data_IF_764700569277
#
_entry.id   IF_764700569277
#
_cell.length_a   1.000
_cell.length_b   1.000
_cell.length_c   1.000
_cell.angle_alpha   90.00
_cell.angle_beta   90.00
_cell.angle_gamma   90.00
#
_symmetry.space_group_name_H-M   'P 1'
#
loop_
_entity.id
_entity.type
_entity.pdbx_description
1 polymer ?
#
# COMPACT_ATOMS: atom_id res chain seq x y z
N UNK A 1 -58.34 49.88 9.51
CA UNK A 1 -57.77 48.88 10.32
C UNK A 1 -57.89 47.92 10.71
N UNK A 2 -57.85 46.27 9.98
CA UNK A 2 -58.11 45.28 10.73
C UNK A 2 -57.41 44.15 10.22
N UNK A 3 -56.26 43.76 11.23
CA UNK A 3 -55.64 42.39 10.66
C UNK A 3 -56.01 41.84 11.69
N UNK A 4 -56.35 40.26 11.12
CA UNK A 4 -57.01 38.86 11.56
C UNK A 4 -55.36 38.22 11.81
N UNK A 5 -55.67 37.46 13.10
CA UNK A 5 -54.72 36.92 13.29
C UNK A 5 -55.21 35.63 12.88
N UNK A 6 -54.17 34.64 12.01
CA UNK A 6 -54.13 33.74 11.65
C UNK A 6 -52.91 32.58 12.51
N UNK A 7 -53.13 32.18 13.78
CA UNK A 7 -52.19 31.19 13.98
C UNK A 7 -52.05 29.91 13.17
N UNK A 8 -50.94 29.46 12.56
CA UNK A 8 -50.78 28.18 12.18
C UNK A 8 -49.27 27.72 12.86
N UNK A 9 -49.75 27.14 13.61
CA UNK A 9 -47.92 25.74 14.46
C UNK A 9 -48.98 24.55 14.14
N UNK A 10 -48.17 23.70 12.65
CA UNK A 10 -48.40 22.30 12.84
C UNK A 10 -46.96 22.05 12.08
N UNK A 11 -46.41 21.21 12.99
CA UNK A 11 -45.19 20.18 12.97
C UNK A 11 -43.86 20.61 12.13
N UNK A 12 -43.06 20.40 13.25
CA UNK A 12 -41.47 20.79 12.92
C UNK A 12 -41.34 19.05 13.78
N UNK A 13 -41.52 18.42 12.96
CA UNK A 13 -40.77 16.78 13.65
C UNK A 13 -40.30 16.08 11.93
N UNK A 14 -39.08 15.39 12.74
CA UNK A 14 -38.30 14.26 12.19
C UNK A 14 -37.04 14.71 11.00
N UNK A 15 -36.09 15.81 11.35
CA UNK A 15 -34.93 15.50 10.74
C UNK A 15 -34.07 15.29 11.70
N UNK A 16 -34.00 14.24 12.34
CA UNK A 16 -32.77 13.68 13.42
C UNK A 16 -32.31 12.90 12.24
N UNK A 17 -31.93 12.71 10.94
CA UNK A 17 -30.95 11.91 10.44
C UNK A 17 -29.28 12.15 11.15
N UNK A 18 -29.44 10.88 11.55
CA UNK A 18 -27.97 11.10 12.34
C UNK A 18 -26.53 11.60 11.66
N UNK A 19 -26.29 12.70 12.17
CA UNK A 19 -25.16 13.46 11.86
C UNK A 19 -24.31 12.40 12.57
N UNK A 20 -23.36 11.81 11.63
CA UNK A 20 -22.58 10.89 11.76
C UNK A 20 -21.50 11.58 11.64
N UNK A 21 -20.93 12.03 12.65
CA UNK A 21 -19.82 13.05 13.28
C UNK A 21 -18.52 12.61 11.94
N UNK A 22 -18.98 13.97 10.89
CA UNK A 22 -17.74 13.65 9.89
C UNK A 22 -16.46 13.70 10.42
N UNK A 23 -15.86 12.83 10.62
CA UNK A 23 -14.57 12.65 11.18
C UNK A 23 -13.65 13.41 10.55
N UNK A 24 -12.96 14.86 11.26
CA UNK A 24 -12.18 15.45 10.44
C UNK A 24 -11.00 14.69 9.48
N UNK A 25 -10.74 14.90 8.61
CA UNK A 25 -9.78 14.11 8.06
C UNK A 25 -8.20 14.90 8.41
N UNK A 26 -7.15 14.43 8.46
CA UNK A 26 -6.24 14.88 9.20
C UNK A 26 -5.63 16.51 8.47
N UNK A 27 -5.25 16.87 9.72
CA UNK A 27 -4.32 18.10 9.24
C UNK A 27 -2.91 17.91 8.58
N UNK A 28 -3.26 17.35 6.99
CA UNK A 28 -2.15 17.42 6.31
C UNK A 28 -1.19 18.80 5.73
N UNK A 29 -1.14 19.68 6.28
CA UNK A 29 -0.65 20.37 6.24
C UNK A 29 0.28 20.34 7.34
N UNK A 30 0.25 19.76 8.73
CA UNK A 30 1.39 19.51 9.31
C UNK A 30 1.91 17.83 9.50
N UNK A 31 1.14 17.13 8.92
CA UNK A 31 1.73 15.86 9.09
C UNK A 31 2.77 15.72 7.93
N UNK A 32 3.90 15.38 8.51
CA UNK A 32 5.21 15.57 7.80
C UNK A 32 5.06 14.01 6.56
N UNK A 33 6.03 14.83 5.22
CA UNK A 33 5.90 14.20 4.20
C UNK A 33 7.32 13.31 3.83
N UNK A 34 7.42 12.16 3.59
CA UNK A 34 8.40 11.59 3.61
C UNK A 34 8.28 11.32 2.08
N UNK A 35 9.44 11.20 1.00
CA UNK A 35 8.64 10.48 -0.36
C UNK A 35 9.72 8.91 -0.32
N UNK A 36 8.94 8.17 -0.91
CA UNK A 36 9.45 6.78 -0.68
C UNK A 36 9.75 6.25 -2.21
N UNK A 37 11.11 5.86 -2.62
CA UNK A 37 10.87 5.31 -3.91
C UNK A 37 10.33 4.05 -4.01
N UNK A 38 9.40 3.74 -4.79
CA UNK A 38 8.97 2.24 -5.57
C UNK A 38 9.88 2.07 -6.70
N UNK A 39 9.57 1.10 -7.01
CA UNK A 39 10.62 0.41 -7.82
C UNK A 39 9.84 -0.74 -8.63
N UNK A 40 10.52 -1.15 -9.97
CA UNK A 40 9.77 -2.15 -10.59
C UNK A 40 10.81 -3.96 -9.95
N UNK A 41 9.90 -4.83 -9.51
CA UNK A 41 11.45 -5.38 -8.79
C UNK A 41 11.02 -6.81 -9.79
N UNK A 42 10.45 -6.78 -10.99
CA UNK A 42 10.54 -8.14 -11.80
C UNK A 42 10.42 -9.08 -11.49
N UNK A 43 11.28 -10.44 -11.37
CA UNK A 43 10.53 -11.64 -10.84
C UNK A 43 11.83 -11.93 -9.97
N UNK A 44 12.62 -11.24 -9.20
CA UNK A 44 13.15 -11.75 -7.84
C UNK A 44 12.30 -12.22 -6.60
N UNK A 45 12.58 -13.25 -6.88
CA UNK A 45 12.11 -14.49 -5.67
C UNK A 45 12.68 -14.22 -4.49
N UNK A 46 12.12 -14.55 -3.52
CA UNK A 46 12.53 -15.04 -2.31
C UNK A 46 13.95 -15.78 -1.93
N UNK A 47 14.23 -17.38 -3.08
CA UNK A 47 15.29 -17.60 -3.07
C UNK A 47 16.11 -17.21 -3.99
N UNK A 48 15.90 -15.76 -5.00
CA UNK A 48 16.84 -15.78 -5.35
C UNK A 48 17.38 -14.49 -4.43
N UNK A 49 16.83 -13.84 -3.95
CA UNK A 49 17.07 -12.83 -2.60
C UNK A 49 18.33 -13.58 -1.48
N UNK A 50 18.07 -14.26 -1.09
CA UNK A 50 18.31 -15.89 -0.53
C UNK A 50 19.34 -16.57 -0.58
N UNK A 51 19.95 -16.57 -2.08
CA UNK A 51 21.18 -17.21 -2.65
C UNK A 51 21.93 -16.09 -2.77
N UNK A 52 23.37 -16.81 -2.13
CA UNK A 52 24.03 -15.36 -2.52
C UNK A 52 25.29 -15.69 -3.69
N UNK A 53 25.14 -16.77 -4.92
CA UNK A 53 25.45 -16.34 -5.38
C UNK A 53 24.90 -15.06 -6.73
N UNK A 54 23.65 -14.94 -6.35
CA UNK A 54 22.69 -14.46 -7.03
C UNK A 54 22.48 -12.77 -6.67
N UNK A 55 22.62 -12.79 -5.40
CA UNK A 55 22.13 -11.81 -4.34
C UNK A 55 23.33 -11.55 -3.10
N UNK A 56 23.82 -10.47 -2.95
CA UNK A 56 25.30 -10.46 -2.57
C UNK A 56 24.66 -9.68 -0.87
N UNK A 57 23.64 -9.70 -0.70
CA UNK A 57 22.79 -9.28 0.38
C UNK A 57 22.29 -10.54 1.36
N UNK A 58 22.90 -11.28 0.84
CA UNK A 58 22.15 -12.45 1.68
C UNK A 58 22.93 -12.98 2.94
N UNK A 59 24.24 -12.23 3.34
CA UNK A 59 25.08 -12.36 4.37
C UNK A 59 24.07 -11.42 5.83
N UNK A 60 24.08 -10.42 4.93
CA UNK A 60 23.47 -9.19 5.67
C UNK A 60 22.07 -9.65 6.39
N UNK A 61 21.19 -10.39 5.18
CA UNK A 61 19.69 -10.97 5.48
C UNK A 61 19.73 -12.17 6.69
N UNK A 62 20.78 -12.84 6.65
CA UNK A 62 20.96 -13.67 7.58
C UNK A 62 21.81 -12.78 8.98
N UNK A 63 22.07 -12.06 9.47
CA UNK A 63 22.05 -11.18 10.45
C UNK A 63 21.01 -10.54 11.07
N UNK A 64 20.05 -10.29 10.31
CA UNK A 64 19.06 -9.66 10.51
C UNK A 64 18.64 -8.06 10.11
N UNK A 65 19.40 -8.02 8.93
CA UNK A 65 19.62 -6.36 8.18
C UNK A 65 18.46 -6.41 7.68
N UNK A 66 17.09 -5.67 7.44
CA UNK A 66 16.00 -5.57 6.53
C UNK A 66 16.62 -4.77 5.67
N UNK A 67 15.93 -5.16 3.98
CA UNK A 67 15.68 -5.10 3.15
C UNK A 67 16.28 -3.18 2.70
N UNK A 68 15.48 -2.30 3.53
CA UNK A 68 15.83 -0.44 3.50
C UNK A 68 17.03 -0.58 4.12
N UNK A 69 17.55 -1.45 5.12
CA UNK A 69 18.81 -0.68 5.81
C UNK A 69 20.14 -1.21 5.08
N UNK A 70 19.71 -1.87 4.09
CA UNK A 70 20.79 -2.13 3.11
C UNK A 70 21.26 -1.39 1.62
N UNK A 71 19.55 -1.21 1.36
CA UNK A 71 19.07 -0.72 0.24
C UNK A 71 18.55 0.66 0.26
N UNK A 72 18.15 0.93 1.01
CA UNK A 72 17.77 2.89 1.08
C UNK A 72 19.07 3.84 1.34
N UNK A 73 19.09 4.82 0.88
CA UNK A 73 20.64 5.72 0.31
C UNK A 73 19.96 6.35 0.55
N UNK A 74 20.15 8.07 1.28
CA UNK A 74 20.09 9.23 1.15
C UNK A 74 18.86 9.47 0.54
N UNK A 75 17.56 8.82 0.76
CA UNK A 75 16.11 8.87 0.18
C UNK A 75 16.09 8.65 -1.25
N UNK A 76 17.12 7.66 -1.74
CA UNK A 76 16.88 6.45 -2.79
C UNK A 76 17.06 5.40 -3.03
N UNK A 77 17.01 4.58 -3.97
CA UNK A 77 17.40 3.16 -3.25
C UNK A 77 18.72 2.61 -4.24
N UNK A 78 19.73 2.04 -3.62
CA UNK A 78 20.78 1.53 -4.15
C UNK A 78 20.97 0.39 -4.38
N UNK A 79 20.25 -0.25 -6.06
CA UNK A 79 21.04 -1.51 -5.90
C UNK A 79 20.82 -0.78 -7.57
N UNK A 80 20.90 -2.76 -8.43
CA UNK A 80 20.83 -2.30 -10.02
C UNK A 80 19.94 -2.20 -10.42
N UNK A 81 19.06 -1.45 -10.84
CA UNK A 81 17.78 -1.38 -12.11
C UNK A 81 17.64 -2.29 -12.79
N UNK A 82 18.77 -1.65 -13.61
CA UNK A 82 18.98 -2.59 -15.00
C UNK A 82 19.47 -4.05 -14.60
N UNK A 83 19.76 -5.02 -13.73
CA UNK A 83 19.47 -5.84 -13.65
C UNK A 83 17.87 -6.35 -13.17
N UNK A 84 17.47 -5.75 -12.37
CA UNK A 84 16.17 -6.19 -12.36
C UNK A 84 15.30 -6.06 -13.57
N UNK A 85 15.64 -5.15 -14.56
CA UNK A 85 14.91 -4.98 -16.03
C UNK A 85 15.68 -5.66 -17.23
N UNK A 86 16.46 -6.49 -16.51
CA UNK A 86 16.83 -7.08 -18.02
C UNK A 86 16.28 -8.98 -18.31
N UNK A 87 15.90 -8.82 -19.46
CA UNK A 87 15.33 -10.04 -19.63
C UNK A 87 15.59 -11.40 -19.71
N UNK A 88 16.98 -11.45 -19.36
CA UNK A 88 18.18 -12.58 -19.22
C UNK A 88 18.14 -12.57 -17.74
N UNK A 89 17.56 -12.44 -16.89
CA UNK A 89 18.11 -12.29 -15.24
C UNK A 89 16.57 -12.60 -14.72
N UNK A 90 15.87 -10.74 -14.96
CA UNK A 90 14.98 -11.22 -13.77
C UNK A 90 13.40 -10.67 -14.21
N UNK A 91 13.46 -9.96 -15.73
CA UNK A 91 12.17 -9.30 -16.23
C UNK A 91 11.73 -10.11 -18.04
N UNK A 92 11.83 -11.63 -17.67
CA UNK A 92 11.37 -11.73 -19.14
C UNK A 92 10.58 -11.91 -20.12
N UNK A 93 9.58 -10.73 -19.66
CA UNK A 93 8.09 -10.38 -20.27
C UNK A 93 8.68 -8.88 -20.58
N UNK A 94 9.43 -8.32 -20.55
CA UNK A 94 9.93 -6.88 -20.81
C UNK A 94 9.51 -6.40 -19.37
N UNK A 95 10.64 -4.78 -18.72
CA UNK A 95 10.52 -3.92 -17.94
C UNK A 95 9.82 -2.91 -18.21
N UNK A 96 8.90 -1.91 -17.74
CA UNK A 96 8.35 -0.69 -18.02
C UNK A 96 9.23 0.35 -18.14
N UNK A 97 9.43 1.62 -19.21
CA UNK A 97 10.13 2.14 -19.19
C UNK A 97 10.73 3.07 -18.18
N UNK A 98 9.19 3.21 -16.97
CA UNK A 98 9.81 3.93 -15.66
C UNK A 98 9.83 2.83 -14.85
N UNK A 99 11.66 2.66 -14.25
CA UNK A 99 11.75 1.05 -13.31
C UNK A 99 11.46 2.23 -11.85
N UNK A 100 11.84 3.01 -11.58
CA UNK A 100 11.47 3.84 -10.41
C UNK A 100 11.24 5.42 -10.51
N UNK A 101 9.89 5.40 -9.34
CA UNK A 101 9.72 6.89 -8.93
C UNK A 101 9.12 6.78 -7.70
N UNK A 102 9.40 8.30 -6.92
CA UNK A 102 9.02 8.97 -5.85
C UNK A 102 7.20 8.84 -5.21
N UNK A 103 6.86 7.99 -4.17
CA UNK A 103 5.45 8.46 -3.90
C UNK A 103 5.81 9.04 -2.46
N UNK A 104 4.86 10.42 -2.71
CA UNK A 104 5.07 10.94 -1.32
C UNK A 104 4.02 10.29 -0.24
N UNK A 105 4.33 10.20 0.54
CA UNK A 105 3.48 9.61 1.92
C UNK A 105 3.59 10.39 3.02
N UNK A 106 2.37 10.19 4.02
CA UNK A 106 1.92 10.54 5.01
C UNK A 106 1.31 9.89 5.78
N UNK A 107 1.20 9.74 6.88
CA UNK A 107 0.75 9.05 7.45
C UNK A 107 0.36 9.57 9.29
N UNK A 108 -0.82 9.61 9.64
CA UNK A 108 -1.49 10.47 10.78
C UNK A 108 -2.33 9.13 11.43
N UNK A 109 -2.81 9.39 12.95
CA UNK A 109 -3.50 8.47 13.40
C UNK A 109 -4.36 9.32 14.42
N UNK A 110 -5.47 9.11 14.93
CA UNK A 110 -6.66 9.49 16.49
C UNK A 110 -6.84 7.99 17.04
N UNK A 111 -7.81 8.31 18.27
CA UNK A 111 -8.02 7.52 18.77
C UNK A 111 -8.68 6.08 18.11
N UNK A 112 -9.21 6.21 16.98
CA UNK A 112 -10.30 5.09 16.05
C UNK A 112 -9.57 4.68 14.79
N UNK A 113 -8.89 5.50 14.07
CA UNK A 113 -8.40 5.69 12.30
C UNK A 113 -6.65 5.63 12.18
N UNK A 114 -6.66 5.06 11.68
CA UNK A 114 -5.32 5.37 11.43
C UNK A 114 -5.00 5.84 9.40
N UNK A 115 -4.72 6.51 9.19
CA UNK A 115 -4.78 7.19 8.18
C UNK A 115 -3.24 7.14 7.61
N UNK A 116 -3.09 6.81 5.85
CA UNK A 116 -1.84 6.79 4.83
C UNK A 116 -2.60 7.82 3.69
N UNK A 117 -1.67 8.25 3.55
CA UNK A 117 -2.00 9.41 2.21
C UNK A 117 -0.92 8.98 1.92
N UNK A 118 -1.14 8.61 -0.04
CA UNK A 118 -0.27 8.76 -0.94
C UNK A 118 -0.51 9.48 -2.28
N UNK A 119 0.76 10.62 -2.22
CA UNK A 119 0.08 11.20 -3.28
C UNK A 119 2.07 11.32 -4.65
N UNK A 120 1.70 10.95 -5.90
CA UNK A 120 2.14 10.33 -6.77
C UNK A 120 2.03 10.63 -8.43
N UNK A 121 2.56 11.11 -9.30
CA UNK A 121 2.51 10.68 -10.61
C UNK A 121 2.67 9.29 -11.16
N UNK A 122 1.56 8.78 -11.79
CA UNK A 122 1.22 7.37 -12.43
C UNK A 122 2.48 7.37 -14.09
N UNK A 123 3.56 6.27 -13.87
CA UNK A 123 3.72 6.75 -15.16
C UNK A 123 3.57 5.80 -16.10
N UNK A 124 3.18 6.29 -17.51
CA UNK A 124 3.36 5.71 -18.68
C UNK A 124 3.88 4.47 -18.99
N UNK A 125 3.91 3.53 -20.13
CA UNK A 125 4.80 3.02 -20.89
C UNK A 125 5.00 1.79 -20.37
N UNK A 126 3.88 1.17 -19.28
CA UNK A 126 4.05 -0.22 -18.62
C UNK A 126 4.19 -1.64 -19.40
N UNK A 127 4.68 -2.40 -19.08
CA UNK A 127 5.34 -3.21 -20.00
C UNK A 127 3.59 -4.36 -20.23
N UNK A 128 2.75 -4.42 -19.36
CA UNK A 128 2.07 -5.09 -19.24
C UNK A 128 0.67 -4.12 -19.18
N UNK A 129 -0.46 -3.97 -19.68
CA UNK A 129 -1.95 -3.64 -19.77
C UNK A 129 -2.84 -4.97 -19.58
N UNK A 130 -2.86 -5.55 -18.85
CA UNK A 130 -3.55 -6.33 -18.60
C UNK A 130 -4.96 -5.85 -18.19
N UNK A 131 -5.14 -4.82 -16.76
CA UNK A 131 -6.05 -4.64 -16.26
C UNK A 131 -6.92 -3.19 -17.58
N UNK A 132 -7.98 -4.08 -18.28
CA UNK A 132 -8.84 -3.15 -19.29
C UNK A 132 -9.47 -2.15 -18.31
N UNK A 133 -9.61 -2.64 -17.22
CA UNK A 133 -10.76 -1.94 -16.34
C UNK A 133 -10.20 0.08 -15.74
N UNK A 134 -9.17 -0.78 -15.11
CA UNK A 134 -8.56 0.45 -13.88
C UNK A 134 -6.85 0.92 -14.66
N UNK A 135 -6.71 1.86 -15.06
CA UNK A 135 -5.87 2.95 -15.38
C UNK A 135 -4.91 2.87 -14.48
N UNK A 136 -5.03 2.99 -12.97
CA UNK A 136 -4.62 2.67 -11.49
C UNK A 136 -4.85 2.01 -10.50
N UNK A 137 -4.51 1.28 -9.73
CA UNK A 137 -4.27 0.37 -9.01
C UNK A 137 -2.93 0.66 -7.94
N UNK A 138 -3.77 1.58 -6.44
CA UNK A 138 -2.73 1.45 -5.33
C UNK A 138 -3.17 0.32 -4.07
N UNK A 139 -2.35 -0.11 -3.48
CA UNK A 139 -2.55 -1.61 -2.34
C UNK A 139 -1.22 -0.82 -0.96
N UNK A 140 -2.06 -1.16 -0.30
CA UNK A 140 -1.35 -0.96 1.25
C UNK A 140 -1.54 -2.63 1.41
N UNK A 141 -0.21 -2.75 2.28
CA UNK A 141 -0.34 -4.07 3.27
C UNK A 141 0.22 -3.70 4.31
N UNK A 142 -0.20 -4.51 5.26
CA UNK A 142 0.35 -3.94 6.16
C UNK A 142 0.52 -5.83 7.55
N UNK A 143 1.56 -6.00 7.86
CA UNK A 143 1.96 -7.06 8.12
C UNK A 143 1.70 -7.29 9.82
N UNK A 144 1.45 -8.57 10.38
CA UNK A 144 0.65 -8.63 11.96
C UNK A 144 2.31 -9.04 12.12
N UNK A 145 2.17 -9.08 13.41
CA UNK A 145 4.17 -9.09 14.34
C UNK A 145 4.16 -10.60 13.99
N UNK A 146 3.38 -11.78 14.28
CA UNK A 146 3.16 -13.41 13.63
C UNK A 146 3.63 -13.60 12.47
N UNK A 147 4.11 -12.57 11.03
CA UNK A 147 4.26 -12.82 10.35
C UNK A 147 5.72 -13.21 10.32
N UNK A 148 6.28 -14.25 9.96
CA UNK A 148 8.12 -14.54 9.94
C UNK A 148 9.16 -13.39 9.11
N UNK A 149 9.50 -12.64 9.65
CA UNK A 149 10.48 -11.90 9.41
C UNK A 149 9.55 -10.50 8.83
N UNK A 150 8.19 -10.77 8.88
CA UNK A 150 7.44 -9.17 8.52
C UNK A 150 8.26 -8.21 8.81
N UNK A 151 8.82 -7.80 9.81
CA UNK A 151 9.50 -6.61 10.33
C UNK A 151 10.59 -6.42 9.47
N UNK A 152 11.29 -7.64 8.82
CA UNK A 152 12.73 -7.83 8.05
C UNK A 152 12.82 -7.61 6.52
N UNK A 153 11.68 -8.00 6.20
CA UNK A 153 11.48 -8.71 4.45
C UNK A 153 10.55 -7.79 4.18
N UNK A 154 9.63 -7.23 5.25
CA UNK A 154 8.15 -6.78 4.94
C UNK A 154 7.26 -7.92 4.13
N UNK A 155 6.59 -6.78 2.71
CA UNK A 155 5.41 -7.28 2.31
C UNK A 155 5.76 -8.01 0.97
N UNK A 156 7.91 -8.09 1.07
CA UNK A 156 7.95 -8.85 -0.32
C UNK A 156 8.03 -10.12 -0.42
N UNK A 157 8.05 -10.67 0.88
CA UNK A 157 8.62 -12.24 1.07
C UNK A 157 7.12 -12.65 0.75
N UNK A 158 6.05 -11.84 1.01
CA UNK A 158 4.75 -12.84 0.88
C UNK A 158 4.14 -12.84 -0.53
N UNK A 159 4.47 -11.64 -1.31
CA UNK A 159 4.58 -11.43 -2.83
C UNK A 159 5.60 -12.42 -3.77
N UNK A 160 6.39 -12.30 -3.90
CA UNK A 160 7.49 -12.40 -4.42
C UNK A 160 8.15 -14.41 -3.89
N UNK A 161 7.47 -15.08 -3.19
CA UNK A 161 7.39 -16.43 -3.19
C UNK A 161 6.28 -17.05 -4.08
N UNK A 162 6.51 -17.15 -5.28
CA UNK A 162 5.86 -17.21 -6.32
C UNK A 162 4.58 -17.04 -6.16
N UNK A 163 4.40 -15.89 -6.45
CA UNK A 163 2.70 -15.29 -6.69
C UNK A 163 2.14 -15.12 -8.06
N UNK A 164 1.14 -15.87 -7.77
CA UNK A 164 0.41 -16.78 -9.06
C UNK A 164 0.28 -16.38 -10.71
N UNK A 165 1.23 -14.83 -10.61
CA UNK A 165 1.14 -14.49 -12.20
C UNK A 165 3.08 -14.59 -12.49
N UNK A 166 3.71 -14.84 -11.37
CA UNK A 166 5.04 -14.92 -11.43
C UNK A 166 5.69 -16.12 -12.64
N UNK A 167 6.42 -16.44 -13.42
CA UNK A 167 6.78 -17.06 -14.49
C UNK A 167 6.66 -18.57 -13.67
N UNK A 168 6.42 -19.66 -14.05
CA UNK A 168 6.58 -21.18 -13.52
C UNK A 168 5.43 -21.33 -12.24
N UNK A 169 5.05 -20.38 -11.90
CA UNK A 169 3.95 -20.28 -10.49
C UNK A 169 2.27 -21.11 -10.83
N UNK A 170 2.19 -22.08 -9.77
CA UNK A 170 1.04 -22.25 -9.60
C UNK A 170 -0.17 -21.56 -9.80
N UNK A 171 -0.66 -21.67 -11.18
CA UNK A 171 -2.16 -20.91 -11.08
C UNK A 171 -3.69 -20.55 -10.18
N UNK A 172 -3.53 -21.90 -9.22
CA UNK A 172 -4.03 -22.39 -8.67
C UNK A 172 -3.42 -22.06 -6.86
N UNK A 173 -2.22 -21.28 -6.55
CA UNK A 173 -1.69 -21.33 -5.55
C UNK A 173 -2.54 -20.02 -4.79
N UNK A 174 -2.97 -20.58 -3.48
CA UNK A 174 -3.91 -19.68 -2.51
C UNK A 174 -2.50 -19.54 -1.33
N UNK A 175 -1.15 -20.22 -0.92
CA UNK A 175 -1.17 -19.97 0.05
C UNK A 175 0.39 -18.83 0.15
N UNK A 176 0.30 -17.90 0.74
CA UNK A 176 1.52 -16.57 0.72
C UNK A 176 1.90 -16.65 2.08
N UNK A 177 1.31 -16.91 2.90
CA UNK A 177 2.28 -16.39 4.61
C UNK A 177 2.01 -18.13 5.51
N UNK A 178 3.31 -18.43 6.02
CA UNK A 178 3.52 -19.60 6.70
C UNK A 178 2.39 -19.46 8.11
N UNK A 179 3.05 -18.37 8.86
CA UNK A 179 2.43 -17.58 9.38
C UNK A 179 1.66 -16.19 9.84
N UNK A 180 0.70 -15.51 10.88
CA UNK A 180 0.47 -14.57 10.69
C UNK A 180 -0.42 -14.27 9.33
N UNK A 181 -0.61 -12.84 9.63
CA UNK A 181 -1.69 -12.37 8.26
C UNK A 181 -1.08 -11.06 7.62
N UNK A 182 -0.86 -10.65 6.77
CA UNK A 182 -1.27 -9.53 6.28
C UNK A 182 -2.68 -8.97 5.78
N UNK A 183 -2.95 -7.83 6.73
CA UNK A 183 -3.96 -7.10 5.88
C UNK A 183 -3.74 -5.88 4.60
N UNK A 184 -4.47 -6.40 3.72
CA UNK A 184 -4.64 -5.91 2.49
C UNK A 184 -5.93 -5.25 1.97
N UNK A 185 -5.50 -3.54 1.92
CA UNK A 185 -6.59 -2.52 1.15
C UNK A 185 -5.73 -2.06 0.03
N UNK A 186 -7.05 -2.44 -0.67
CA UNK A 186 -6.70 -1.74 -2.29
C UNK A 186 -7.72 -0.78 -2.55
N UNK A 187 -7.00 -0.09 -3.43
CA UNK A 187 -8.27 1.05 -4.55
C UNK A 187 -7.86 0.94 -5.67
N UNK A 188 -8.78 1.02 -6.88
CA UNK A 188 -8.85 0.69 -8.09
C UNK A 188 -9.89 1.95 -8.35
N UNK A 189 -9.20 2.28 -9.73
CA UNK A 189 -9.46 3.62 -10.47
C UNK A 189 -10.44 3.78 -11.04
N UNK A 190 -10.87 2.17 -11.14
CA UNK A 190 -12.20 1.97 -11.77
C UNK A 190 -13.76 2.02 -11.10
N UNK A 191 -14.39 3.31 -10.73
CA UNK A 191 -15.29 3.60 -9.51
C UNK A 191 -14.91 3.46 -8.44
N UNK A 192 -13.43 4.34 -7.70
CA UNK A 192 -13.01 4.51 -7.13
C UNK A 192 -13.55 3.19 -5.93
N UNK A 193 -13.40 1.64 -6.59
CA UNK A 193 -13.52 0.35 -5.66
C UNK A 193 -12.06 0.27 -4.64
N UNK A 194 -13.12 0.26 -3.44
CA UNK A 194 -11.85 -0.01 -2.09
C UNK A 194 -12.08 -2.13 -2.00
N UNK A 195 -10.93 -2.44 -1.68
CA UNK A 195 -11.32 -4.24 -1.17
C UNK A 195 -10.03 -3.75 -0.08
N UNK A 196 -11.54 -4.38 0.97
CA UNK A 196 -10.24 -4.53 2.58
C UNK A 196 -10.68 -5.89 2.58
N UNK A 197 -9.08 -6.97 2.80
CA UNK A 197 -9.03 -8.01 2.46
C UNK A 197 -8.24 -8.08 3.61
N UNK A 198 -7.44 -9.93 2.97
CA UNK A 198 -6.21 -10.32 3.95
C UNK A 198 -5.33 -11.44 3.26
N UNK A 199 -4.24 -11.36 3.15
CA UNK A 199 -3.06 -12.61 2.74
C UNK A 199 -2.63 -13.69 3.95
N UNK A 200 -3.60 -14.53 3.72
CA UNK A 200 -3.10 -15.68 4.69
C UNK A 200 -2.66 -17.13 3.67
N UNK A 201 -3.06 -18.00 4.28
CA UNK A 201 -3.12 -18.92 3.54
C UNK A 201 -3.69 -18.75 1.57
N UNK A 202 -4.48 -18.09 1.71
CA UNK A 202 -5.20 -17.50 1.06
C UNK A 202 -5.09 -15.91 0.63
N UNK A 203 -5.17 -15.40 -0.62
CA UNK A 203 -5.42 -14.01 -0.82
C UNK A 203 -6.43 -13.38 -0.99
N UNK A 204 -7.84 -12.67 -0.12
CA UNK A 204 -8.74 -12.63 -0.19
C UNK A 204 -8.95 -10.78 -0.33
N UNK A 205 -9.75 -10.96 -1.45
CA UNK A 205 -10.10 -9.17 -1.56
C UNK A 205 -11.07 -8.53 -0.78
N UNK A 206 -11.65 -9.62 -0.24
CA UNK A 206 -12.96 -9.25 0.56
C UNK A 206 -13.16 -9.90 1.90
N UNK A 207 -13.63 -9.52 2.95
CA UNK A 207 -14.04 -9.96 4.53
C UNK A 207 -12.69 -9.70 5.24
N UNK A 208 -11.94 -8.65 4.99
CA UNK A 208 -10.99 -7.68 5.62
C UNK A 208 -11.75 -7.09 7.21
N UNK A 209 -11.23 -7.47 8.47
CA UNK A 209 -11.33 -6.76 9.65
C UNK A 209 -11.14 -5.22 9.36
N UNK A 210 -10.62 -4.54 9.00
CA UNK A 210 -9.79 -3.07 9.24
C UNK A 210 -10.81 -1.83 8.82
N UNK A 211 -11.64 -2.40 8.39
CA UNK A 211 -13.08 -1.19 7.63
C UNK A 211 -12.41 0.13 6.88
N UNK A 212 -11.80 -0.64 6.16
CA UNK A 212 -10.96 0.23 5.40
C UNK A 212 -12.02 1.14 4.01
N UNK A 213 -11.40 2.03 3.81
CA UNK A 213 -11.98 3.20 3.33
C UNK A 213 -11.03 3.90 2.59
N UNK A 214 -11.28 4.11 1.32
CA UNK A 214 -9.95 5.10 0.18
C UNK A 214 -10.98 6.39 -0.26
N UNK A 215 -10.56 7.76 -0.01
CA UNK A 215 -10.65 8.90 -0.22
C UNK A 215 -9.80 9.18 -1.38
N UNK A 216 -10.15 10.03 -2.63
CA UNK A 216 -9.33 10.72 -3.35
C UNK A 216 -9.19 10.17 -4.57
N UNK A 217 -8.21 10.30 -5.51
CA UNK A 217 -8.19 10.32 -7.05
C UNK A 217 -6.91 10.67 -7.53
N UNK A 218 -7.47 11.01 -9.32
CA UNK A 218 -6.56 12.08 -10.37
C UNK A 218 -7.06 13.30 -10.34
N UNK A 219 -6.30 14.49 -10.11
CA UNK A 219 -6.15 15.89 -10.46
C UNK A 219 -4.82 16.23 -10.81
N UNK A 220 -5.23 16.49 -12.49
CA UNK A 220 -4.02 16.43 -13.30
C UNK A 220 -3.61 15.82 -13.52
N UNK A 221 -2.46 15.67 -13.25
CA UNK A 221 -1.19 14.61 -13.81
C UNK A 221 -0.54 13.46 -12.09
N UNK A 222 -1.62 13.90 -11.01
CA UNK A 222 -1.05 13.60 -9.27
C UNK A 222 -2.26 12.55 -8.99
N UNK A 223 -2.10 11.58 -8.88
CA UNK A 223 -2.95 11.07 -7.53
C UNK A 223 -2.66 11.07 -6.44
N UNK A 224 -4.05 11.61 -5.68
CA UNK A 224 -3.78 11.64 -4.23
C UNK A 224 -4.99 10.62 -3.36
N UNK A 225 -4.02 9.78 -2.84
CA UNK A 225 -5.04 8.62 -2.49
C UNK A 225 -4.96 8.73 -0.64
N UNK A 226 -5.92 8.79 -0.06
CA UNK A 226 -5.85 8.71 1.15
C UNK A 226 -6.75 7.25 1.99
N UNK A 227 -5.96 6.55 2.48
CA UNK A 227 -6.34 4.97 3.17
C UNK A 227 -6.60 5.39 4.11
N UNK A 228 -7.95 5.32 4.84
CA UNK A 228 -8.10 5.09 6.47
C UNK A 228 -8.57 3.75 7.31
N UNK A 229 -7.98 3.12 7.79
CA UNK A 229 -8.39 2.19 8.24
C UNK A 229 -8.17 2.15 10.15
N UNK A 230 -9.22 1.09 10.76
CA UNK A 230 -9.24 1.04 11.86
C UNK A 230 -7.54 0.93 13.36
N UNK A 231 -7.52 1.89 13.76
CA UNK A 231 -6.26 2.38 14.78
C UNK A 231 -5.58 0.93 15.32
N UNK A 232 -4.60 0.07 15.13
CA UNK A 232 -4.24 -0.64 15.42
C UNK A 232 -3.82 -0.92 16.80
N UNK A 233 -3.35 0.91 17.56
CA UNK A 233 -2.86 0.95 18.46
C UNK A 233 -1.95 1.77 18.71
N UNK A 234 -2.23 2.95 19.70
CA UNK A 234 -0.89 3.61 19.89
C UNK A 234 0.27 2.85 20.75
N UNK A 235 1.45 3.26 20.78
CA UNK A 235 2.69 2.61 21.28
C UNK A 235 2.76 1.48 19.91
N UNK A 236 2.58 0.88 19.15
CA UNK A 236 2.68 0.10 18.01
C UNK A 236 3.93 0.47 17.05
N UNK A 237 4.35 -0.06 16.53
CA UNK A 237 5.06 -0.07 15.30
C UNK A 237 4.69 -1.14 14.20
N UNK A 238 3.96 -0.76 13.41
CA UNK A 238 3.36 -1.59 12.10
C UNK A 238 3.98 -2.14 10.86
N UNK A 239 4.57 -2.96 10.62
CA UNK A 239 5.32 -3.18 9.13
C UNK A 239 4.25 -2.43 8.04
N UNK A 240 4.68 -2.56 7.23
CA UNK A 240 3.61 -1.97 5.75
C UNK A 240 4.78 -1.97 4.96
N UNK A 241 4.21 -1.95 3.49
CA UNK A 241 4.37 -1.45 2.11
C UNK A 241 3.45 -1.59 1.23
N UNK A 242 3.66 -0.85 -0.01
CA UNK A 242 2.60 -0.39 -0.97
C UNK A 242 2.82 -0.78 -2.29
N UNK A 243 2.07 -0.68 -3.19
CA UNK A 243 2.34 -1.32 -4.40
C UNK A 243 1.60 -0.04 -5.38
N UNK A 244 1.87 -0.06 -6.43
CA UNK A 244 1.41 0.77 -7.56
C UNK A 244 1.43 -0.08 -8.79
N UNK A 245 -0.02 -0.39 -9.23
CA UNK A 245 -0.12 -0.84 -11.05
C UNK A 245 -0.42 0.73 -11.24
N UNK A 246 0.62 1.19 -12.03
CA UNK A 246 -0.27 2.16 -13.45
C UNK A 246 -0.28 1.55 -14.83
N UNK A 247 -0.71 2.42 -15.78
CA UNK A 247 -0.64 2.35 -17.14
C UNK A 247 -1.38 0.86 -17.51
N UNK A 248 -2.67 0.49 -16.93
CA UNK A 248 -3.11 -0.53 -17.36
C UNK A 248 -2.80 -1.83 -16.51
N UNK A 249 -1.62 -1.55 -15.25
CA UNK A 249 -0.45 -2.89 -15.44
C UNK A 249 -1.42 -3.89 -14.67
N UNK A 250 -1.41 -5.11 -14.71
CA UNK A 250 -1.96 -6.23 -13.91
C UNK A 250 -1.05 -6.97 -13.07
N UNK A 251 -1.23 -8.01 -12.04
CA UNK A 251 -0.73 -9.43 -11.52
C UNK A 251 0.85 -9.34 -11.22
N UNK A 252 1.77 -9.27 -11.51
CA UNK A 252 2.93 -9.38 -11.21
C UNK A 252 3.83 -7.59 -11.75
N UNK A 253 2.74 -7.13 -12.83
CA UNK A 253 3.83 -6.01 -13.27
C UNK A 253 2.99 -4.46 -12.72
N UNK A 254 4.17 -4.34 -11.53
CA UNK A 254 4.17 -3.30 -10.52
C UNK A 254 5.32 -2.48 -10.13
N UNK A 255 5.09 -1.38 -9.62
CA UNK A 255 6.00 -0.64 -8.75
C UNK A 255 5.56 -0.72 -7.09
N UNK A 256 6.78 -1.51 -6.29
CA UNK A 256 6.66 -1.25 -5.50
C UNK A 256 7.55 -0.97 -4.32
N UNK A 257 7.30 -0.37 -2.99
CA UNK A 257 7.66 -0.32 -1.88
C UNK A 257 8.67 -0.84 -1.40
N UNK A 258 10.14 -0.76 -0.84
CA UNK A 258 10.45 -1.61 0.21
C UNK A 258 9.48 -1.75 1.59
N UNK A 259 9.99 -2.57 2.36
CA UNK A 259 9.28 -2.65 3.94
C UNK A 259 9.74 -1.46 4.97
N UNK A 260 9.01 -1.13 5.28
CA UNK A 260 9.23 -0.02 5.84
C UNK A 260 8.04 -0.16 7.52
N UNK A 261 8.27 0.22 8.22
CA UNK A 261 7.80 0.25 9.94
C UNK A 261 6.75 1.83 9.76
N UNK A 262 5.66 1.98 10.07
CA UNK A 262 4.58 2.81 11.08
C UNK A 262 4.85 2.95 12.42
N UNK A 263 5.43 3.98 12.83
CA UNK A 263 4.93 4.00 14.05
C UNK A 263 4.23 5.00 14.55
N UNK A 264 3.45 4.34 15.34
CA UNK A 264 2.02 4.97 16.09
C UNK A 264 1.65 5.46 17.23
N UNK A 265 2.48 6.39 17.71
CA UNK A 265 3.12 6.92 18.93
C UNK A 265 4.63 6.03 19.34
N UNK A 266 4.98 5.67 18.15
CA UNK A 266 6.41 4.88 18.71
C UNK A 266 7.10 5.57 17.78
N UNK A 267 8.44 4.76 17.55
CA UNK A 267 9.51 5.42 16.53
C UNK A 267 8.99 4.15 15.27
N UNK A 268 9.73 4.36 14.19
CA UNK A 268 9.13 3.63 12.94
C UNK A 268 10.00 4.19 11.85
N UNK A 269 10.12 4.07 10.35
CA UNK A 269 10.41 4.30 9.27
C UNK A 269 9.41 5.62 9.13
N UNK A 270 8.85 5.19 9.27
CA UNK A 270 7.32 6.58 9.15
C UNK A 270 6.64 6.70 10.23
N UNK A 271 7.28 8.25 10.81
CA UNK A 271 6.49 8.25 11.95
C UNK A 271 4.87 8.72 11.59
N UNK A 272 4.06 8.11 12.55
CA UNK A 272 2.51 8.76 12.01
C UNK A 272 2.03 9.98 13.01
N UNK A 273 1.49 10.71 12.65
CA UNK A 273 1.55 12.23 13.22
C UNK A 273 0.03 11.61 13.86
N UNK A 274 -0.11 12.42 15.15
CA UNK A 274 -1.05 12.28 16.24
C UNK A 274 -1.96 13.54 15.45
N UNK A 275 -3.34 13.47 15.73
CA UNK A 275 -4.40 14.30 15.07
C UNK A 275 -5.23 14.33 16.50
#
# INVERSE_FOLDING_TARGET
MSKSIVSTAVAGVLLALGSHAAIAAPDWGKVPKRDIQVFHPGVATIEWITKKSDHSGTAGLRKGESCVGCHEEKGGLNFNMKRLADAKELEPKGAPKTLNFPVAVQAAYDAGNLYVRLSFKAPAGGADKGDKDNDVKATLLFGDAKVPQGAQVGCWATCHTDARTMPGADEKKTKYTKEGAYELVQWASKGNKVSDGSVTTERKMSGGSTGAKVEGGKSGDTYTLTFTRKNPGEGKTVPFGFAIHSDHASGRFHHVSMGYSLGIGADGDIKVTKQ
#
